data_IF_086132378135
#
_entry.id   IF_086132378135
#
_cell.length_a   1.000
_cell.length_b   1.000
_cell.length_c   1.000
_cell.angle_alpha   90.00
_cell.angle_beta   90.00
_cell.angle_gamma   90.00
#
_symmetry.space_group_name_H-M   'P 1'
#
loop_
_entity.id
_entity.type
_entity.pdbx_description
1 polymer ?
#
# COMPACT_ATOMS: atom_id res chain seq x y z
N UNK A 1 -38.40 29.24 -27.22
CA UNK A 1 -38.36 28.83 -25.88
C UNK A 1 -37.67 27.54 -25.49
N UNK A 2 -38.16 26.82 -26.74
CA UNK A 2 -37.89 24.84 -25.76
C UNK A 2 -36.59 24.57 -26.50
N UNK A 3 -35.32 25.23 -27.56
CA UNK A 3 -34.35 25.28 -28.07
C UNK A 3 -33.42 25.51 -27.10
N UNK A 4 -33.38 26.32 -25.94
CA UNK A 4 -32.50 26.91 -25.32
C UNK A 4 -32.42 25.71 -23.57
N UNK A 5 -33.63 24.76 -23.62
CA UNK A 5 -33.77 23.98 -22.86
C UNK A 5 -33.00 22.96 -23.25
N UNK A 6 -32.78 21.88 -24.41
CA UNK A 6 -32.24 21.41 -24.98
C UNK A 6 -30.96 21.30 -24.88
N UNK A 7 -30.51 22.39 -25.05
CA UNK A 7 -28.55 23.44 -24.78
C UNK A 7 -27.98 23.39 -23.81
N UNK A 8 -29.05 23.31 -22.56
CA UNK A 8 -28.27 23.17 -21.02
C UNK A 8 -28.48 21.76 -20.82
N UNK A 9 -29.37 21.18 -21.13
CA UNK A 9 -29.17 19.67 -20.43
C UNK A 9 -27.83 18.87 -21.96
N UNK A 10 -27.42 19.21 -22.25
CA UNK A 10 -26.46 18.64 -23.21
C UNK A 10 -25.45 19.45 -22.75
N UNK A 11 -24.88 19.62 -22.21
CA UNK A 11 -24.03 20.63 -21.72
C UNK A 11 -23.72 19.90 -20.34
N UNK A 12 -24.92 19.36 -19.68
CA UNK A 12 -24.89 18.85 -18.61
C UNK A 12 -24.20 17.10 -18.77
N UNK A 13 -24.48 16.38 -19.33
CA UNK A 13 -24.70 15.42 -20.23
C UNK A 13 -22.80 15.23 -20.14
N UNK A 14 -22.37 15.88 -20.95
CA UNK A 14 -21.39 15.79 -21.21
C UNK A 14 -20.48 16.03 -19.93
N UNK A 15 -20.79 17.15 -19.55
CA UNK A 15 -19.61 16.99 -17.93
C UNK A 15 -19.53 16.12 -16.77
N UNK A 16 -20.86 15.42 -16.61
CA UNK A 16 -20.76 13.82 -16.16
C UNK A 16 -19.90 13.02 -16.49
N UNK A 17 -19.53 12.77 -18.06
CA UNK A 17 -18.93 11.62 -18.60
C UNK A 17 -17.05 11.92 -18.67
N UNK A 18 -17.08 13.17 -18.08
CA UNK A 18 -15.37 13.52 -17.38
C UNK A 18 -15.02 13.03 -15.83
N UNK A 19 -15.59 12.82 -15.39
CA UNK A 19 -15.79 12.21 -13.50
C UNK A 19 -15.22 11.16 -13.27
N UNK A 20 -15.79 10.13 -14.32
CA UNK A 20 -15.83 8.48 -14.73
C UNK A 20 -14.31 8.07 -15.09
N UNK A 21 -12.89 9.11 -15.72
CA UNK A 21 -11.83 7.73 -15.95
C UNK A 21 -10.61 7.95 -15.48
N UNK A 22 -10.64 7.68 -14.26
CA UNK A 22 -10.07 7.95 -13.04
C UNK A 22 -9.66 5.77 -12.96
N UNK A 23 -9.00 5.39 -13.80
CA UNK A 23 -8.31 3.83 -14.01
C UNK A 23 -7.22 4.18 -12.74
N UNK A 24 -7.25 3.06 -11.87
CA UNK A 24 -6.07 2.99 -11.30
C UNK A 24 -5.33 1.99 -12.00
N UNK A 25 -3.79 2.13 -12.07
CA UNK A 25 -3.25 1.50 -12.80
C UNK A 25 -2.51 0.13 -12.06
N UNK A 26 -2.33 -0.98 -12.84
CA UNK A 26 -2.36 -2.33 -12.42
C UNK A 26 -1.56 -2.46 -11.39
N UNK A 27 -2.19 -3.18 -9.92
CA UNK A 27 -1.20 -3.42 -9.01
C UNK A 27 -0.79 -4.83 -8.41
N UNK A 28 0.24 -5.39 -8.22
CA UNK A 28 1.57 -4.39 -7.85
C UNK A 28 2.39 -4.30 -9.52
N UNK A 29 2.85 -3.05 -9.90
CA UNK A 29 3.52 -3.18 -11.63
C UNK A 29 5.38 -2.51 -10.69
N UNK A 30 5.58 -2.64 -9.24
CA UNK A 30 7.05 -2.66 -8.62
C UNK A 30 7.06 -3.19 -7.53
N UNK A 31 8.41 -3.56 -6.86
CA UNK A 31 8.62 -4.21 -5.88
C UNK A 31 7.83 -3.43 -4.87
N UNK A 32 7.23 -4.81 -3.73
CA UNK A 32 7.05 -4.12 -2.65
C UNK A 32 7.81 -4.44 -1.31
N UNK A 33 7.63 -3.48 -0.72
CA UNK A 33 8.80 -3.43 0.62
C UNK A 33 8.11 -4.02 1.43
N UNK A 34 8.91 -4.98 2.49
CA UNK A 34 7.97 -5.64 3.36
C UNK A 34 9.07 -5.28 4.78
N UNK A 35 8.65 -4.32 5.39
CA UNK A 35 9.56 -3.44 6.78
C UNK A 35 8.87 -4.45 7.85
N UNK A 36 10.74 -5.09 8.77
CA UNK A 36 10.19 -5.87 9.88
C UNK A 36 10.84 -5.22 10.98
N UNK A 37 10.14 -4.52 12.01
CA UNK A 37 10.65 -3.67 12.84
C UNK A 37 11.89 -5.11 13.64
N UNK A 38 12.15 -5.84 13.56
CA UNK A 38 13.30 -6.01 14.11
C UNK A 38 14.94 -6.33 13.72
N UNK A 39 15.70 -7.69 14.40
CA UNK A 39 16.82 -8.07 13.61
C UNK A 39 16.89 -9.00 12.39
N UNK A 40 17.66 -8.60 11.43
CA UNK A 40 17.89 -9.99 10.69
C UNK A 40 17.98 -11.33 11.38
N UNK A 41 17.27 -12.37 11.59
CA UNK A 41 17.19 -13.67 11.89
C UNK A 41 16.91 -14.00 13.14
N UNK A 42 15.64 -13.00 13.55
CA UNK A 42 15.13 -13.48 14.31
C UNK A 42 13.72 -13.68 14.38
N UNK A 43 12.75 -14.33 14.84
CA UNK A 43 11.40 -14.39 14.72
C UNK A 43 10.81 -14.55 13.96
N UNK A 44 10.71 -12.44 13.99
CA UNK A 44 9.62 -12.09 12.94
C UNK A 44 10.52 -12.23 11.76
N UNK A 45 11.60 -11.68 11.56
CA UNK A 45 12.44 -11.95 10.32
C UNK A 45 12.06 -13.34 9.17
N UNK A 46 12.35 -14.81 10.29
CA UNK A 46 11.92 -15.84 9.38
C UNK A 46 10.49 -15.60 9.08
N UNK A 47 9.75 -15.49 9.89
CA UNK A 47 8.29 -15.57 9.43
C UNK A 47 7.67 -14.79 8.05
N UNK A 48 8.65 -13.33 8.68
CA UNK A 48 8.25 -12.69 7.48
C UNK A 48 9.00 -12.61 5.90
N UNK A 49 10.00 -13.59 5.88
CA UNK A 49 10.44 -14.35 4.87
C UNK A 49 9.82 -15.45 4.17
N UNK A 50 9.65 -16.31 5.27
CA UNK A 50 8.44 -17.44 4.49
C UNK A 50 6.89 -16.84 4.01
N UNK A 51 6.42 -15.71 4.31
CA UNK A 51 4.84 -15.18 3.90
C UNK A 51 5.62 -14.31 2.62
N UNK A 52 6.27 -13.91 2.90
CA UNK A 52 6.70 -12.80 1.55
C UNK A 52 6.92 -13.83 0.78
N UNK A 53 7.91 -14.80 0.66
CA UNK A 53 8.32 -15.98 -0.26
C UNK A 53 7.08 -16.37 -0.72
N UNK A 54 5.80 -16.76 -0.21
CA UNK A 54 4.79 -17.37 -0.39
C UNK A 54 3.88 -16.60 -1.47
N UNK A 55 4.14 -15.40 -0.79
CA UNK A 55 3.28 -14.34 -1.34
C UNK A 55 3.96 -13.79 -2.92
N UNK A 56 5.04 -13.83 -3.20
CA UNK A 56 5.83 -13.76 -4.59
C UNK A 56 5.58 -14.96 -5.35
N UNK A 57 5.06 -16.29 -4.93
CA UNK A 57 5.02 -17.17 -5.93
C UNK A 57 3.74 -17.26 -6.07
N UNK A 58 2.59 -17.01 -5.29
CA UNK A 58 1.06 -16.74 -5.59
C UNK A 58 0.75 -15.44 -6.39
N UNK A 59 1.85 -14.67 -6.39
CA UNK A 59 1.12 -13.47 -6.88
C UNK A 59 2.01 -12.75 -8.13
N UNK A 60 3.01 -13.22 -8.14
CA UNK A 60 4.02 -12.49 -9.08
C UNK A 60 4.85 -11.52 -8.74
N UNK A 61 4.23 -11.21 -7.45
CA UNK A 61 4.91 -9.59 -7.35
C UNK A 61 6.16 -9.68 -6.89
N UNK A 62 7.72 -9.10 -6.79
CA UNK A 62 8.50 -9.04 -6.46
C UNK A 62 8.43 -8.41 -5.11
N UNK A 63 9.00 -9.14 -3.54
CA UNK A 63 8.72 -8.90 -1.82
C UNK A 63 10.40 -8.83 -2.22
N UNK A 64 10.89 -7.74 -1.17
CA UNK A 64 11.31 -7.03 -0.49
C UNK A 64 11.54 -6.95 0.58
N UNK A 65 12.33 -7.96 1.34
CA UNK A 65 12.21 -7.70 3.24
C UNK A 65 13.02 -6.75 3.85
N UNK A 66 12.98 -5.45 4.52
CA UNK A 66 13.70 -4.66 4.80
C UNK A 66 13.84 -5.17 6.75
N UNK A 67 14.51 -4.76 7.32
CA UNK A 67 15.01 -5.24 8.72
C UNK A 67 15.10 -4.01 8.83
N UNK A 68 15.12 -3.41 10.17
CA UNK A 68 14.35 -2.38 10.35
C UNK A 68 14.69 -2.01 11.98
N UNK A 69 15.56 -2.63 12.62
CA UNK A 69 15.50 -2.94 14.47
C UNK A 69 16.04 -1.31 14.85
N UNK A 70 15.38 -1.15 16.41
CA UNK A 70 16.02 -0.26 16.74
C UNK A 70 14.16 0.23 18.12
N UNK A 71 14.45 0.84 19.07
CA UNK A 71 13.47 1.27 20.11
C UNK A 71 12.44 0.52 20.15
N UNK A 72 12.43 -0.99 20.49
CA UNK A 72 11.47 -1.79 20.57
C UNK A 72 10.48 -2.06 19.05
N UNK A 73 11.22 -2.02 18.03
CA UNK A 73 10.26 -1.92 16.38
C UNK A 73 9.58 -0.02 16.63
N UNK A 74 9.99 0.23 17.28
CA UNK A 74 9.22 1.89 17.02
C UNK A 74 9.82 2.75 15.77
N UNK A 75 11.21 2.74 15.34
CA UNK A 75 11.51 3.01 13.95
C UNK A 75 11.55 2.55 12.98
N UNK A 76 11.19 1.20 13.22
CA UNK A 76 10.41 0.70 11.50
C UNK A 76 9.12 0.77 11.17
N UNK A 77 8.13 0.44 12.09
CA UNK A 77 6.80 1.33 12.36
C UNK A 77 6.70 2.92 11.89
N UNK A 78 7.87 3.71 12.35
CA UNK A 78 7.74 5.01 12.13
C UNK A 78 7.44 5.07 10.53
N UNK A 79 8.46 4.01 10.04
CA UNK A 79 9.11 4.41 8.62
C UNK A 79 7.61 4.02 7.64
N UNK A 80 6.98 2.55 7.87
CA UNK A 80 5.47 2.25 7.61
C UNK A 80 4.82 3.63 7.42
N UNK A 81 4.41 3.98 8.73
CA UNK A 81 3.74 5.04 8.86
C UNK A 81 3.49 6.14 7.95
N UNK A 82 5.21 6.59 7.48
CA UNK A 82 5.49 7.92 6.67
C UNK A 82 5.63 7.54 5.47
N UNK A 83 5.62 6.40 4.84
CA UNK A 83 5.97 5.58 3.52
C UNK A 83 4.39 6.30 2.90
N UNK A 84 4.49 6.67 1.79
CA UNK A 84 2.84 6.88 0.53
C UNK A 84 2.44 5.75 0.76
N UNK A 85 0.54 5.90 1.31
CA UNK A 85 -0.47 4.50 1.35
C UNK A 85 -0.76 4.55 0.44
N UNK A 86 0.34 3.67 -0.87
CA UNK A 86 0.29 2.90 -1.70
C UNK A 86 -0.05 1.47 -2.02
N UNK A 87 0.54 0.73 -1.05
CA UNK A 87 0.43 -0.37 -0.93
C UNK A 87 1.93 -1.07 -0.99
N UNK A 88 2.54 0.35 -1.70
CA UNK A 88 3.82 -0.64 -2.08
C UNK A 88 5.36 -0.67 -0.70
N UNK A 89 4.39 -0.28 0.75
CA UNK A 89 5.55 -0.53 1.66
C UNK A 89 4.29 -0.75 2.69
N UNK A 90 4.56 -2.06 3.12
CA UNK A 90 3.86 -2.71 4.11
C UNK A 90 5.02 -3.16 5.33
N UNK A 91 4.40 -3.33 6.81
CA UNK A 91 4.95 -3.46 7.89
C UNK A 91 4.24 -4.56 8.72
N UNK A 92 5.72 -5.42 9.21
CA UNK A 92 4.44 -6.13 10.44
C UNK A 92 5.11 -5.38 11.70
N UNK A 93 3.49 -5.59 12.34
CA UNK A 93 3.06 -5.20 13.68
C UNK A 93 3.16 -6.09 14.59
N UNK A 94 3.54 -5.74 16.30
CA UNK A 94 3.75 -6.58 16.87
C UNK A 94 3.34 -5.67 18.58
N UNK A 95 2.68 -6.74 19.30
CA UNK A 95 2.33 -5.35 20.90
C UNK A 95 3.41 -4.65 21.45
N UNK A 96 4.44 -4.86 20.67
CA UNK A 96 5.20 -3.90 21.05
C UNK A 96 5.13 -2.47 20.34
N UNK A 97 5.00 -2.68 19.46
CA UNK A 97 4.58 -1.55 18.16
C UNK A 97 3.38 -0.91 18.10
N UNK A 98 2.14 -1.74 18.60
CA UNK A 98 1.24 -1.61 18.15
C UNK A 98 0.09 -1.15 19.41
N UNK A 99 0.53 -1.80 20.71
CA UNK A 99 -0.31 -1.58 21.83
C UNK A 99 0.39 -0.73 22.78
N UNK A 100 1.49 -1.06 22.99
CA UNK A 100 2.74 -0.30 24.11
C UNK A 100 2.92 1.06 24.18
N UNK A 101 3.23 1.39 22.89
CA UNK A 101 3.55 2.41 22.66
C UNK A 101 2.68 3.21 21.64
#
# INVERSE_FOLDING_TARGET
MHRNFFRSLSALAVSAALIGTAVAGPYPDKPITFVVPSAAGGSPDVLSRLITTQLARDTGATMVVENRPGAAGNIGIALVKRAAADGYTVGYGNINTLAVN
#
